data_IF_695938195284
#
_entry.id   IF_695938195284
#
_cell.length_a   1.000
_cell.length_b   1.000
_cell.length_c   1.000
_cell.angle_alpha   90.00
_cell.angle_beta   90.00
_cell.angle_gamma   90.00
#
_symmetry.space_group_name_H-M   'P 1'
#
loop_
_entity.id
_entity.type
_entity.pdbx_description
1 polymer ?
#
# COMPACT_ATOMS: atom_id res chain seq x y z
N UNK A 1 -3.61 -43.69 13.32
CA UNK A 1 -2.83 -43.41 13.02
C UNK A 1 -2.54 -42.60 12.01
N UNK A 2 -2.74 -43.00 10.43
CA UNK A 2 -2.72 -42.54 9.33
C UNK A 2 -4.01 -41.43 9.17
N UNK A 3 -4.95 -41.26 9.49
CA UNK A 3 -5.80 -40.11 9.58
C UNK A 3 -5.71 -38.61 10.39
N UNK A 4 -4.36 -39.38 11.50
CA UNK A 4 -4.20 -37.58 12.03
C UNK A 4 -3.51 -37.56 11.46
N UNK A 5 -2.37 -37.88 10.76
CA UNK A 5 -1.14 -37.34 9.91
C UNK A 5 -1.85 -36.63 8.48
N UNK A 6 -3.10 -37.20 8.28
CA UNK A 6 -3.75 -36.14 7.11
C UNK A 6 -4.37 -35.10 7.20
N UNK A 7 -4.92 -35.36 9.20
CA UNK A 7 -5.54 -34.12 9.33
C UNK A 7 -4.47 -32.49 9.82
N UNK A 8 -3.05 -33.24 9.90
CA UNK A 8 -2.14 -31.87 10.22
C UNK A 8 -1.24 -31.28 8.95
N UNK A 9 -1.34 -32.44 8.30
CA UNK A 9 -0.96 -31.75 6.75
C UNK A 9 -2.10 -31.06 6.34
N UNK A 10 -3.36 -31.33 6.37
CA UNK A 10 -4.28 -30.45 5.88
C UNK A 10 -4.22 -29.29 6.33
N UNK A 11 -3.79 -29.29 8.10
CA UNK A 11 -4.32 -27.86 8.65
C UNK A 11 -2.84 -27.19 8.45
N UNK A 12 -1.94 -27.58 8.28
CA UNK A 12 -0.48 -27.02 7.61
C UNK A 12 -0.64 -26.21 6.36
N UNK A 13 -1.34 -27.01 5.66
CA UNK A 13 -1.64 -26.98 4.00
C UNK A 13 -2.41 -25.05 4.08
N UNK A 14 -3.60 -25.04 4.79
CA UNK A 14 -4.60 -23.90 5.43
C UNK A 14 -3.70 -23.16 6.02
N UNK A 15 -2.35 -23.27 6.62
CA UNK A 15 -1.42 -21.95 6.98
C UNK A 15 -0.53 -21.33 6.18
N UNK A 16 -0.37 -21.79 5.35
CA UNK A 16 0.45 -21.28 3.38
C UNK A 16 -0.56 -20.54 2.89
N UNK A 17 -2.05 -20.38 2.85
CA UNK A 17 -2.35 -19.51 2.37
C UNK A 17 -2.01 -17.98 2.75
N UNK A 18 -1.26 -17.63 3.06
CA UNK A 18 -0.62 -16.68 3.29
C UNK A 18 -0.90 -15.92 1.77
N UNK A 19 -1.86 -15.24 1.50
CA UNK A 19 -2.07 -14.36 0.29
C UNK A 19 -0.87 -13.54 0.14
N UNK A 20 -0.30 -13.60 -0.74
CA UNK A 20 1.36 -12.76 -0.96
C UNK A 20 0.76 -11.60 -1.00
N UNK A 21 1.67 -10.79 -0.47
CA UNK A 21 1.38 -9.15 -0.84
C UNK A 21 2.47 -8.95 -1.33
N UNK A 22 2.67 -8.26 -2.49
CA UNK A 22 3.91 -7.26 -3.31
C UNK A 22 4.46 -6.93 -2.15
N UNK A 23 5.40 -7.35 -1.52
CA UNK A 23 6.33 -6.53 -0.52
C UNK A 23 7.24 -5.54 -1.44
N UNK A 24 7.86 -4.68 -0.42
CA UNK A 24 8.63 -3.50 -0.79
C UNK A 24 9.87 -4.21 -1.59
N UNK A 25 10.17 -5.31 -1.13
CA UNK A 25 11.27 -6.66 -1.81
C UNK A 25 10.71 -6.80 -2.65
N UNK A 26 9.56 -6.97 -3.38
CA UNK A 26 9.23 -7.63 -4.36
C UNK A 26 9.30 -7.10 -6.14
N UNK A 27 9.98 -7.77 -7.28
CA UNK A 27 10.48 -6.93 -8.28
C UNK A 27 9.10 -7.55 -9.44
N UNK A 28 9.36 -7.13 -10.19
CA UNK A 28 8.36 -6.89 -11.36
C UNK A 28 7.87 -8.53 -12.03
N UNK A 29 8.63 -9.14 -11.85
CA UNK A 29 8.12 -11.13 -12.07
C UNK A 29 7.03 -11.47 -10.85
N UNK A 30 7.45 -10.99 -9.37
CA UNK A 30 6.74 -11.28 -8.48
C UNK A 30 5.02 -10.63 -8.49
N UNK A 31 5.22 -9.65 -8.83
CA UNK A 31 4.10 -8.64 -8.92
C UNK A 31 3.23 -9.13 -10.33
N UNK A 32 3.83 -9.33 -11.45
CA UNK A 32 3.00 -10.17 -12.47
C UNK A 32 2.35 -11.43 -12.06
N UNK A 33 3.32 -12.49 -11.26
CA UNK A 33 2.63 -13.54 -10.81
C UNK A 33 1.52 -13.66 -10.03
N UNK A 34 1.41 -12.43 -9.11
CA UNK A 34 0.25 -12.89 -7.86
C UNK A 34 -0.66 -11.61 -8.71
N UNK A 35 -0.59 -10.54 -9.26
CA UNK A 35 -1.85 -9.68 -9.84
C UNK A 35 -1.84 -9.71 -11.46
N UNK A 36 -1.61 -10.71 -12.04
CA UNK A 36 -1.33 -11.18 -13.66
C UNK A 36 -0.87 -10.21 -13.91
N UNK A 37 -1.06 -10.00 -15.64
CA UNK A 37 -0.02 -8.72 -16.24
C UNK A 37 -0.89 -7.40 -15.94
N UNK A 38 0.44 -6.27 -15.90
CA UNK A 38 -0.38 -4.62 -16.26
C UNK A 38 -1.06 -4.27 -17.46
N UNK A 39 -1.59 -3.84 -17.14
CA UNK A 39 -2.89 -3.31 -18.44
C UNK A 39 -2.54 -1.42 -19.05
N UNK A 40 -1.95 -0.82 -17.99
CA UNK A 40 -0.85 0.07 -18.25
C UNK A 40 0.32 0.48 -18.37
N UNK A 41 1.05 1.06 -18.90
CA UNK A 41 2.25 1.76 -18.56
C UNK A 41 2.17 3.21 -18.25
N UNK A 42 2.35 3.96 -17.19
CA UNK A 42 2.60 4.96 -17.03
C UNK A 42 4.11 6.05 -17.41
N UNK A 43 4.25 6.79 -18.05
CA UNK A 43 5.69 7.07 -18.46
C UNK A 43 6.05 8.15 -17.57
N UNK A 44 7.03 8.86 -17.52
CA UNK A 44 8.07 9.71 -16.91
C UNK A 44 7.07 10.89 -17.31
N UNK A 45 6.50 11.53 -17.98
CA UNK A 45 5.69 12.23 -18.48
C UNK A 45 4.46 12.58 -18.11
N UNK A 46 4.10 11.31 -17.38
CA UNK A 46 2.88 11.12 -17.07
C UNK A 46 1.77 10.76 -17.98
N UNK A 47 2.17 10.25 -19.12
CA UNK A 47 1.57 9.92 -19.88
C UNK A 47 1.12 8.39 -20.29
N UNK A 48 -0.23 8.10 -20.14
CA UNK A 48 -0.88 6.24 -20.81
C UNK A 48 -0.71 5.77 -21.59
N UNK A 49 0.34 4.68 -21.52
CA UNK A 49 -0.29 3.74 -22.92
C UNK A 49 -0.76 2.55 -22.49
N UNK A 50 -1.46 1.93 -23.50
CA UNK A 50 -1.89 0.61 -23.28
C UNK A 50 -0.43 -0.43 -23.42
N UNK A 51 -0.27 -1.83 -22.49
CA UNK A 51 1.00 -2.71 -22.83
C UNK A 51 1.15 -2.67 -24.64
N UNK A 52 0.02 -2.78 -25.38
CA UNK A 52 0.64 -3.17 -26.90
C UNK A 52 0.85 -1.56 -27.75
N UNK A 53 0.78 -0.45 -27.03
CA UNK A 53 1.39 0.81 -27.64
C UNK A 53 2.65 0.72 -27.22
N UNK A 54 3.12 0.38 -25.64
CA UNK A 54 4.52 1.00 -24.92
C UNK A 54 5.34 -0.26 -25.78
N UNK A 55 4.71 -1.58 -26.01
CA UNK A 55 5.93 -2.67 -26.51
C UNK A 55 6.48 -2.36 -28.22
N UNK A 56 5.38 -1.79 -28.53
CA UNK A 56 5.38 -1.39 -30.14
C UNK A 56 6.28 -0.42 -30.25
N UNK A 57 6.14 0.91 -29.69
CA UNK A 57 6.40 2.13 -29.71
C UNK A 57 6.82 2.90 -28.41
N UNK A 58 5.93 2.79 -27.47
CA UNK A 58 5.85 3.86 -26.13
C UNK A 58 7.79 3.52 -25.53
N UNK A 59 7.99 2.28 -25.38
CA UNK A 59 9.36 2.17 -24.69
C UNK A 59 10.89 3.00 -25.17
N UNK A 60 10.39 3.25 -26.88
CA UNK A 60 12.09 3.89 -27.20
C UNK A 60 11.77 5.30 -27.35
N UNK A 61 10.50 5.77 -26.92
CA UNK A 61 10.24 7.31 -26.69
C UNK A 61 10.59 7.93 -25.32
N UNK A 62 9.88 7.14 -24.40
CA UNK A 62 9.88 7.60 -22.97
C UNK A 62 10.50 6.28 -22.05
N UNK A 63 10.43 6.71 -20.95
CA UNK A 63 11.10 5.81 -19.80
C UNK A 63 9.73 5.27 -19.12
N UNK A 64 9.07 4.13 -18.63
CA UNK A 64 7.98 3.64 -17.81
C UNK A 64 8.47 4.16 -15.95
N UNK A 65 7.57 4.79 -15.71
CA UNK A 65 7.20 5.17 -14.09
C UNK A 65 6.71 4.47 -13.36
N UNK A 66 5.65 3.84 -13.82
CA UNK A 66 4.82 2.77 -12.93
C UNK A 66 4.19 2.13 -13.97
N UNK A 67 3.82 1.00 -13.56
CA UNK A 67 2.64 -0.37 -14.31
C UNK A 67 1.31 -0.16 -13.48
N UNK A 68 0.09 -0.29 -14.02
CA UNK A 68 -1.03 -0.21 -14.06
C UNK A 68 -1.65 -1.42 -13.80
N UNK A 69 -2.19 -2.41 -12.46
CA UNK A 69 -3.30 -3.29 -12.23
C UNK A 69 -4.18 -3.13 -11.99
N UNK A 70 -4.75 -4.02 -12.41
CA UNK A 70 -6.76 -3.82 -11.81
C UNK A 70 -7.27 -5.20 -11.83
N UNK A 71 -7.73 -5.52 -10.42
CA UNK A 71 -8.19 -6.95 -9.69
C UNK A 71 -9.33 -6.53 -9.31
N UNK A 72 -10.28 -7.45 -8.77
CA UNK A 72 -11.47 -7.33 -7.81
C UNK A 72 -11.62 -7.94 -6.48
N UNK A 73 -11.90 -7.86 -5.50
CA UNK A 73 -12.39 -8.32 -4.28
C UNK A 73 -13.42 -8.02 -3.71
N UNK A 74 -14.08 -8.98 -3.14
CA UNK A 74 -15.50 -8.96 -2.74
C UNK A 74 -16.06 -8.17 -3.16
N UNK A 75 -16.27 -7.85 -5.21
CA UNK A 75 -17.43 -7.28 -5.44
C UNK A 75 -16.73 -5.61 -5.70
N UNK A 76 -15.60 -5.58 -5.08
CA UNK A 76 -14.98 -4.10 -5.19
C UNK A 76 -14.13 -4.15 -6.24
N UNK A 77 -14.02 -2.92 -7.39
CA UNK A 77 -12.67 -2.94 -8.47
C UNK A 77 -11.74 -2.28 -7.93
N UNK A 78 -10.43 -2.69 -7.69
CA UNK A 78 -9.08 -2.12 -6.92
C UNK A 78 -8.05 -1.98 -8.62
N UNK A 79 -7.44 -0.28 -8.98
CA UNK A 79 -6.47 -0.32 -9.28
C UNK A 79 -5.48 -0.09 -8.11
N UNK A 80 -4.61 -1.18 -9.21
CA UNK A 80 -3.07 -0.92 -8.07
C UNK A 80 -1.90 -0.24 -9.33
N UNK A 81 -1.51 0.51 -8.22
CA UNK A 81 -0.37 1.43 -9.60
C UNK A 81 1.18 1.00 -8.74
N UNK A 82 2.01 0.43 -9.72
CA UNK A 82 3.02 -0.25 -8.75
C UNK A 82 4.66 0.54 -9.24
N UNK A 83 4.93 1.45 -8.31
CA UNK A 83 6.18 2.40 -8.56
C UNK A 83 7.95 1.46 -8.44
N UNK A 84 8.56 1.41 -9.31
CA UNK A 84 9.80 0.23 -9.34
C UNK A 84 10.99 1.58 -9.06
N UNK A 85 11.66 0.82 -8.37
CA UNK A 85 13.21 2.02 -7.94
C UNK A 85 13.96 2.06 -9.45
N UNK A 86 13.93 1.27 -10.32
CA UNK A 86 14.45 1.63 -11.54
C UNK A 86 14.12 0.82 -12.60
N UNK A 87 14.36 1.07 -14.01
CA UNK A 87 13.93 0.40 -15.22
C UNK A 87 14.33 -1.10 -15.41
N UNK A 88 14.95 -1.70 -14.52
CA UNK A 88 15.04 -2.82 -14.35
C UNK A 88 14.48 -4.32 -14.20
N UNK A 89 14.89 -5.29 -14.64
CA UNK A 89 14.42 -6.53 -14.16
C UNK A 89 13.92 -7.10 -13.02
N UNK A 90 14.81 -6.66 -12.34
CA UNK A 90 15.35 -7.10 -10.79
C UNK A 90 14.98 -5.69 -10.30
N UNK A 91 14.54 -4.60 -10.26
CA UNK A 91 14.14 -4.01 -9.60
C UNK A 91 12.84 -3.86 -8.82
N UNK A 92 13.20 -3.42 -7.19
CA UNK A 92 12.51 -3.81 -5.95
C UNK A 92 11.07 -2.76 -5.98
N UNK A 93 10.13 -3.10 -6.10
CA UNK A 93 8.73 -1.91 -5.69
C UNK A 93 9.84 -1.20 -4.73
N UNK A 94 9.35 0.61 -4.83
CA UNK A 94 9.60 2.15 -4.40
C UNK A 94 8.39 2.17 -3.54
N UNK A 95 7.30 1.86 -4.14
CA UNK A 95 5.83 2.41 -4.15
C UNK A 95 4.81 1.13 -4.31
N UNK A 96 3.83 1.26 -4.15
CA UNK A 96 2.58 0.66 -4.54
C UNK A 96 1.03 1.83 -3.94
N UNK A 97 0.45 1.97 -5.34
CA UNK A 97 -0.95 2.72 -4.52
C UNK A 97 -1.86 1.61 -5.18
N UNK A 98 -2.73 1.80 -4.16
CA UNK A 98 -4.63 0.91 -4.18
C UNK A 98 -4.87 2.44 -4.03
N UNK A 99 -6.03 2.13 -5.03
CA UNK A 99 -7.51 3.38 -5.76
C UNK A 99 -8.55 2.08 -5.76
N UNK A 100 -9.26 1.27 -4.99
CA UNK A 100 -10.88 1.27 -4.20
C UNK A 100 -11.80 1.72 -5.46
N UNK A 101 -12.17 1.19 -6.27
CA UNK A 101 -13.66 2.07 -6.92
C UNK A 101 -14.55 2.89 -6.00
N UNK A 102 -14.32 2.52 -4.76
CA UNK A 102 -15.57 3.11 -4.05
C UNK A 102 -14.87 3.42 -2.52
N UNK A 103 -15.18 4.12 -1.93
CA UNK A 103 -14.26 4.19 -0.38
C UNK A 103 -14.50 3.18 0.32
N UNK A 104 -13.28 2.35 1.44
CA UNK A 104 -13.66 1.34 2.25
C UNK A 104 -13.67 1.99 3.47
N UNK A 105 -14.22 1.43 4.49
CA UNK A 105 -14.03 2.02 6.15
C UNK A 105 -12.84 1.20 6.44
N UNK A 106 -12.09 1.76 7.46
CA UNK A 106 -10.98 1.21 8.41
C UNK A 106 -11.10 0.07 9.01
N UNK A 107 -12.50 -0.13 9.24
CA UNK A 107 -13.04 -1.62 10.03
C UNK A 107 -13.20 -2.58 8.55
N UNK A 108 -13.44 -2.39 7.50
CA UNK A 108 -13.38 -3.26 6.63
C UNK A 108 -12.36 -3.39 5.73
N UNK A 109 -11.06 -2.60 6.44
CA UNK A 109 -9.43 -3.08 5.61
C UNK A 109 -9.52 -4.31 5.64
N UNK A 110 -9.73 -5.24 6.46
CA UNK A 110 -9.60 -6.45 6.62
C UNK A 110 -10.08 -7.16 5.95
N UNK A 111 -11.15 -7.25 5.45
CA UNK A 111 -12.05 -7.58 4.45
C UNK A 111 -11.56 -7.95 3.28
N UNK A 112 -10.90 -6.56 2.47
CA UNK A 112 -10.95 -6.07 1.26
C UNK A 112 -9.16 -6.38 1.38
N UNK A 113 -8.42 -6.10 2.28
CA UNK A 113 -7.12 -6.14 2.08
C UNK A 113 -6.10 -6.75 3.21
N UNK A 114 -6.83 -7.83 3.47
CA UNK A 114 -6.34 -9.03 4.84
C UNK A 114 -4.82 -9.21 4.72
N UNK A 115 -3.82 -8.82 3.54
CA UNK A 115 -2.60 -9.02 3.87
C UNK A 115 -1.55 -7.69 3.76
N UNK A 116 -2.57 -6.39 3.70
CA UNK A 116 -2.07 -5.18 4.07
C UNK A 116 -2.07 -4.90 5.85
N UNK A 117 -3.86 -5.25 6.06
CA UNK A 117 -3.85 -5.41 7.35
C UNK A 117 -3.45 -6.53 8.04
N UNK A 118 -2.69 -7.32 7.94
CA UNK A 118 -1.41 -7.99 8.53
C UNK A 118 -0.50 -7.07 8.83
N UNK A 119 0.30 -6.38 8.37
CA UNK A 119 1.18 -5.27 8.61
C UNK A 119 0.62 -4.21 9.44
N UNK A 120 -0.47 -4.01 10.07
CA UNK A 120 -0.91 -2.83 11.09
C UNK A 120 -1.22 -3.48 12.05
N UNK A 121 -1.10 -5.10 12.34
CA UNK A 121 -1.12 -5.94 13.38
C UNK A 121 0.68 -6.32 13.74
N UNK A 122 1.80 -5.87 12.98
CA UNK A 122 3.08 -6.15 13.41
C UNK A 122 3.35 -5.20 14.77
N UNK A 123 3.79 -6.25 15.84
CA UNK A 123 4.43 -5.91 16.84
C UNK A 123 5.10 -4.15 17.34
N UNK A 124 5.53 -3.95 16.56
CA UNK A 124 6.12 -2.49 16.25
C UNK A 124 5.65 -1.80 14.83
N UNK A 125 4.32 -1.16 15.03
CA UNK A 125 3.42 -1.03 13.72
C UNK A 125 3.29 0.64 14.91
N UNK A 126 3.53 1.52 14.30
CA UNK A 126 3.07 3.09 15.18
C UNK A 126 2.25 3.66 14.25
N UNK A 127 1.62 4.11 15.00
CA UNK A 127 0.03 4.56 14.47
C UNK A 127 0.00 6.41 14.18
N UNK A 128 -0.27 7.08 13.58
CA UNK A 128 -0.37 7.80 13.34
C UNK A 128 -1.15 9.42 12.84
N UNK A 129 -1.67 10.34 12.82
CA UNK A 129 -2.06 11.20 12.05
C UNK A 129 -1.35 12.75 11.75
N UNK A 130 -1.47 13.23 10.49
CA UNK A 130 -0.68 14.27 10.39
C UNK A 130 -1.33 15.66 9.51
N UNK A 131 -1.18 16.79 9.89
CA UNK A 131 -2.11 18.07 9.18
C UNK A 131 -1.02 17.92 7.81
N UNK A 132 0.11 17.32 7.55
CA UNK A 132 1.19 17.62 6.24
C UNK A 132 0.66 16.82 5.65
N UNK A 133 1.34 16.75 4.24
CA UNK A 133 1.55 15.76 3.75
C UNK A 133 2.38 14.21 3.52
N UNK A 134 1.34 13.22 3.77
CA UNK A 134 2.30 12.05 4.35
C UNK A 134 2.87 11.32 3.10
N UNK A 135 2.33 11.36 1.74
CA UNK A 135 2.99 10.42 0.49
C UNK A 135 2.89 11.88 -0.64
N UNK A 136 3.51 11.33 -1.38
CA UNK A 136 3.83 12.66 -2.81
C UNK A 136 2.87 11.80 -3.89
N UNK A 137 2.72 10.34 -3.36
CA UNK A 137 2.39 9.52 -4.43
C UNK A 137 0.51 9.29 -4.62
N UNK A 138 -0.11 10.21 -3.25
CA UNK A 138 -1.53 10.29 -3.58
C UNK A 138 -1.58 10.69 -5.17
N UNK A 139 -3.23 10.47 -5.58
CA UNK A 139 -3.54 11.25 -6.90
C UNK A 139 -5.05 11.39 -6.68
N UNK A 140 -5.72 11.00 -5.90
CA UNK A 140 -6.94 11.66 -4.96
C UNK A 140 -6.87 13.10 -4.52
N UNK A 141 -8.14 13.41 -4.14
CA UNK A 141 -7.70 14.67 -3.40
C UNK A 141 -7.79 14.21 -1.89
N UNK A 142 -6.75 15.08 -1.20
CA UNK A 142 -6.55 15.12 0.12
C UNK A 142 -7.54 16.08 0.95
N UNK A 143 -7.86 14.74 1.76
CA UNK A 143 -8.05 15.42 2.99
C UNK A 143 -6.92 16.62 3.89
N UNK A 144 -7.39 17.57 4.47
CA UNK A 144 -6.28 18.10 5.37
C UNK A 144 -5.72 17.02 6.60
N UNK A 145 -6.61 16.42 6.47
CA UNK A 145 -5.26 15.24 7.50
C UNK A 145 -5.64 14.07 6.69
N UNK A 146 -4.05 13.35 6.88
CA UNK A 146 -3.72 12.14 6.87
C UNK A 146 -3.52 11.06 7.89
N UNK A 147 -3.44 10.19 7.71
CA UNK A 147 -3.29 9.17 8.47
C UNK A 147 -2.34 8.31 7.84
N UNK A 148 -1.64 7.33 8.82
CA UNK A 148 -0.38 6.79 8.54
C UNK A 148 0.03 5.63 9.73
N UNK A 149 1.12 4.58 9.26
CA UNK A 149 1.00 3.60 9.84
C UNK A 149 2.38 3.21 9.39
N UNK A 150 3.89 3.50 10.66
CA UNK A 150 5.03 2.90 10.62
C UNK A 150 5.01 1.89 11.02
N UNK A 151 6.20 0.70 10.18
CA UNK A 151 6.08 -0.47 10.36
C UNK A 151 7.79 -0.59 10.11
N UNK A 152 8.86 -1.22 11.25
CA UNK A 152 9.82 -0.88 11.47
C UNK A 152 10.73 -2.07 10.86
N UNK A 153 10.55 -2.30 9.32
CA UNK A 153 11.81 -3.22 8.79
C UNK A 153 12.70 -4.12 9.89
N UNK A 154 12.41 -5.43 9.91
CA UNK A 154 13.44 -6.59 10.49
C UNK A 154 14.51 -6.38 9.76
N UNK A 155 14.86 -6.31 8.98
CA UNK A 155 15.88 -7.15 8.00
C UNK A 155 16.94 -5.61 7.72
N UNK A 156 17.49 -5.11 8.48
CA UNK A 156 18.56 -3.71 7.97
C UNK A 156 18.34 -2.55 8.38
N UNK A 157 17.58 -2.21 8.88
CA UNK A 157 17.02 -1.33 9.87
C UNK A 157 17.63 0.24 9.32
N UNK A 158 17.50 0.32 8.07
CA UNK A 158 17.65 1.47 7.13
C UNK A 158 16.57 2.16 7.02
N UNK A 159 15.58 1.82 6.31
CA UNK A 159 13.90 1.88 5.99
C UNK A 159 12.38 1.59 7.14
N UNK A 160 11.86 1.97 7.03
CA UNK A 160 10.62 1.72 7.51
C UNK A 160 9.58 1.52 6.47
N UNK A 161 8.63 0.28 6.84
CA UNK A 161 7.65 0.63 5.73
C UNK A 161 6.65 1.59 6.42
N UNK A 162 6.06 2.55 5.40
CA UNK A 162 5.43 2.98 5.66
C UNK A 162 3.90 2.97 5.01
N UNK A 163 2.37 2.89 5.28
CA UNK A 163 1.54 2.45 5.10
C UNK A 163 1.06 3.93 5.18
N UNK A 164 0.64 4.88 4.12
CA UNK A 164 -0.06 5.84 3.94
C UNK A 164 -1.02 6.21 3.53
N UNK A 165 -2.85 6.51 3.83
CA UNK A 165 -4.06 6.65 3.45
C UNK A 165 -3.88 7.82 3.65
N UNK A 166 -5.20 7.81 2.66
CA UNK A 166 -5.75 9.11 2.29
C UNK A 166 -7.49 8.52 2.46
N UNK A 167 -7.77 9.64 4.09
CA UNK A 167 -8.58 9.37 4.60
C UNK A 167 -9.31 10.28 4.35
N UNK A 168 -11.03 9.96 4.64
CA UNK A 168 -12.36 10.88 4.11
C UNK A 168 -13.49 10.43 5.39
N UNK A 169 -14.66 11.42 5.22
CA UNK A 169 -15.06 11.21 5.86
C UNK A 169 -17.02 10.97 4.95
N UNK A 170 -17.23 10.28 4.91
CA UNK A 170 -18.76 10.01 3.77
C UNK A 170 -18.51 10.90 2.51
N UNK A 171 -17.31 11.12 2.29
CA UNK A 171 -16.94 11.58 0.94
C UNK A 171 -16.62 13.37 1.21
N UNK A 172 -16.43 13.79 2.62
CA UNK A 172 -16.14 14.68 2.99
C UNK A 172 -14.88 14.97 3.55
N UNK A 173 -13.93 16.12 3.52
CA UNK A 173 -12.77 15.86 3.90
C UNK A 173 -12.49 16.11 5.79
N UNK A 174 -11.47 15.41 6.04
CA UNK A 174 -11.73 15.15 7.67
C UNK A 174 -10.36 16.64 8.13
N UNK A 175 -11.13 17.03 8.82
CA UNK A 175 -10.08 18.19 9.39
C UNK A 175 -9.34 18.76 10.27
N UNK A 176 -9.45 17.32 11.08
CA UNK A 176 -9.04 17.38 12.73
C UNK A 176 -9.16 15.81 12.83
N UNK A 177 -7.80 15.59 13.39
CA UNK A 177 -7.52 14.00 13.63
C UNK A 177 -8.73 13.15 14.66
N UNK A 178 -9.07 13.84 15.73
CA UNK A 178 -9.99 13.97 16.69
C UNK A 178 -11.29 13.15 16.22
N UNK A 179 -11.51 13.20 14.61
CA UNK A 179 -13.26 12.85 14.18
C UNK A 179 -12.20 11.59 13.64
N UNK A 180 -10.75 11.09 13.42
CA UNK A 180 -10.38 9.94 12.59
C UNK A 180 -11.12 8.24 14.01
N UNK A 181 -11.94 7.46 13.29
CA UNK A 181 -12.38 6.26 13.85
C UNK A 181 -12.64 5.34 12.73
N UNK A 182 -13.05 3.96 13.24
CA UNK A 182 -13.09 2.81 12.61
C UNK A 182 -13.71 2.84 10.99
N UNK A 183 -14.85 3.99 11.41
CA UNK A 183 -15.92 4.32 9.92
C UNK A 183 -15.40 4.82 9.45
N UNK A 184 -14.25 5.75 9.81
CA UNK A 184 -13.48 6.88 8.32
C UNK A 184 -13.24 5.79 7.51
N UNK A 185 -13.18 6.41 6.16
CA UNK A 185 -12.93 6.28 4.99
C UNK A 185 -11.73 5.87 4.54
N UNK A 186 -11.31 5.00 3.49
CA UNK A 186 -10.01 5.27 3.43
C UNK A 186 -10.20 5.34 1.09
N UNK A 187 -9.92 6.56 0.57
CA UNK A 187 -10.42 6.41 -0.94
C UNK A 187 -9.25 6.03 -1.77
N UNK A 188 -7.87 5.57 -1.04
CA UNK A 188 -6.95 5.60 -1.90
C UNK A 188 -5.34 5.46 -0.50
N UNK A 189 -4.15 4.37 -0.79
CA UNK A 189 -3.58 4.20 0.46
C UNK A 189 -2.31 3.62 -0.49
N UNK A 190 -1.51 4.45 -0.03
CA UNK A 190 0.41 3.89 -0.11
C UNK A 190 1.02 3.43 0.50
N UNK A 191 1.82 2.11 0.10
CA UNK A 191 2.84 1.30 0.78
C UNK A 191 4.17 1.60 0.08
N UNK A 192 5.41 2.47 0.66
CA UNK A 192 6.13 2.89 0.56
C UNK A 192 7.33 3.00 1.85
N UNK A 193 8.63 2.91 1.24
CA UNK A 193 9.74 3.06 2.04
C UNK A 193 9.36 4.21 2.93
N UNK A 194 10.11 4.74 4.05
CA UNK A 194 10.34 5.87 4.63
C UNK A 194 11.90 5.72 5.32
N UNK A 195 12.80 6.22 5.00
CA UNK A 195 13.81 6.91 5.50
C UNK A 195 13.46 7.00 7.34
N UNK A 196 14.85 6.70 7.99
CA UNK A 196 15.16 6.41 9.53
C UNK A 196 15.13 8.53 9.55
N UNK A 197 15.73 9.34 8.55
CA UNK A 197 15.37 10.79 8.67
C UNK A 197 14.30 11.20 8.50
N UNK A 198 13.53 10.87 7.78
CA UNK A 198 11.85 11.26 7.35
C UNK A 198 11.21 10.55 9.03
N UNK A 199 11.23 9.67 9.80
CA UNK A 199 10.56 9.32 10.59
C UNK A 199 11.25 9.91 11.69
N UNK A 200 12.72 10.18 12.25
CA UNK A 200 12.82 11.44 13.04
C UNK A 200 12.32 12.49 13.02
N UNK A 201 12.64 13.14 12.04
CA UNK A 201 12.35 14.87 12.14
C UNK A 201 10.49 15.04 11.84
N UNK A 202 9.90 14.15 12.12
CA UNK A 202 8.55 13.95 12.07
C UNK A 202 7.92 13.15 13.25
N UNK A 203 8.54 12.48 13.84
CA UNK A 203 8.09 11.73 15.15
C UNK A 203 8.77 11.83 16.11
N UNK A 204 10.37 11.60 16.06
CA UNK A 204 10.90 11.76 17.18
C UNK A 204 11.62 13.31 17.71
N UNK A 205 10.85 14.06 17.59
CA UNK A 205 10.94 15.56 17.98
C UNK A 205 10.21 16.28 19.41
N UNK A 206 10.63 17.10 19.99
CA UNK A 206 9.68 17.71 20.83
C UNK A 206 8.17 18.62 20.52
N UNK A 207 8.23 18.71 19.18
CA UNK A 207 6.74 18.93 18.83
C UNK A 207 6.40 18.34 17.00
N UNK A 208 6.17 16.53 17.11
CA UNK A 208 5.90 15.72 16.36
C UNK A 208 5.19 16.38 15.04
N UNK A 209 5.06 15.97 14.32
CA UNK A 209 4.06 16.80 12.94
C UNK A 209 3.25 15.33 12.84
N UNK A 210 4.05 14.21 13.13
CA UNK A 210 3.24 12.92 13.08
C UNK A 210 2.65 12.60 14.18
N UNK A 211 1.47 13.18 14.69
CA UNK A 211 0.99 13.11 16.20
C UNK A 211 0.71 11.14 15.98
N UNK A 212 0.92 10.47 17.27
CA UNK A 212 0.52 9.33 17.44
C UNK A 212 -0.97 9.46 17.93
N UNK A 213 -1.61 7.80 17.21
CA UNK A 213 -3.27 7.92 17.42
C UNK A 213 -3.35 6.73 17.86
N UNK A 214 -4.53 6.41 18.28
CA UNK A 214 -5.05 4.97 18.69
C UNK A 214 -4.84 3.58 17.27
N UNK A 215 -4.81 3.02 17.25
CA UNK A 215 -5.18 2.21 16.19
C UNK A 215 -6.73 1.34 15.90
N UNK A 216 -7.01 1.95 15.05
CA UNK A 216 -8.67 1.88 14.59
C UNK A 216 -8.77 0.97 13.53
N UNK A 217 -7.57 -0.11 13.42
CA UNK A 217 -7.50 -1.27 12.42
C UNK A 217 -7.90 -2.73 13.67
N UNK A 218 -9.25 -2.72 13.88
CA UNK A 218 -9.56 -3.85 15.16
C UNK A 218 -10.27 -5.06 13.72
#
# INVERSE_FOLDING_TARGET
>A
MKKIITMLVFSMLLMLSSVAFASLDDNKVSIQQQYGDYRLVIDSDNQLWTRADWEEKGFKKAKAASYRYSFSRHGIGVQMEVMYANNKSDAVVAAQRFTPDMPITIKEFKLYFPEVYALTKAPKANFFATHSSISRNFQEGESPVGMGILIRELSGGKYYTLLAFNVQDEGRLIKDIENINEDTYIREFVIERASRTTVHDNMDTSNPEWKPIKNYFN
#
